data_IF_298854104038
#
_entry.id   IF_298854104038
#
_cell.length_a   1.000
_cell.length_b   1.000
_cell.length_c   1.000
_cell.angle_alpha   90.00
_cell.angle_beta   90.00
_cell.angle_gamma   90.00
#
_symmetry.space_group_name_H-M   'P 1'
#
loop_
_entity.id
_entity.type
_entity.pdbx_description
1 polymer ?
#
# COMPACT_ATOMS: atom_id res chain seq x y z
N UNK A 1 -5.56 -5.28 -25.08
CA UNK A 1 -4.54 -5.02 -24.67
C UNK A 1 -4.84 -3.12 -24.66
N UNK A 2 -5.14 -2.15 -23.87
CA UNK A 2 -6.00 -1.37 -24.14
C UNK A 2 -4.63 0.06 -23.61
N UNK A 3 -4.95 0.85 -24.33
CA UNK A 3 -4.16 2.24 -23.77
C UNK A 3 -5.23 3.37 -22.74
N UNK A 4 -4.81 3.66 -21.83
CA UNK A 4 -5.47 4.64 -21.11
C UNK A 4 -4.67 6.07 -20.99
N UNK A 5 -5.15 7.27 -21.48
CA UNK A 5 -4.39 8.39 -21.58
C UNK A 5 -4.83 9.26 -20.41
N UNK A 6 -3.57 9.90 -19.84
CA UNK A 6 -4.43 10.92 -19.18
C UNK A 6 -3.32 12.54 -19.92
N UNK A 7 -3.25 13.52 -18.65
CA UNK A 7 -2.76 14.73 -18.92
C UNK A 7 -0.82 14.36 -19.19
N UNK A 8 -0.23 13.86 -18.60
CA UNK A 8 0.87 13.40 -18.14
C UNK A 8 1.32 12.30 -18.63
N UNK A 9 1.10 11.64 -18.88
CA UNK A 9 0.71 10.26 -19.58
C UNK A 9 0.46 9.30 -19.86
N UNK A 10 0.74 7.90 -20.41
CA UNK A 10 0.26 6.62 -21.15
C UNK A 10 0.16 5.69 -20.03
N UNK A 11 -0.94 4.71 -19.26
CA UNK A 11 -1.30 3.18 -19.13
C UNK A 11 -1.05 2.67 -20.22
N UNK A 12 -0.33 1.66 -20.58
CA UNK A 12 -0.16 0.35 -20.86
C UNK A 12 -1.21 -0.65 -20.20
N UNK A 13 -2.29 -1.53 -20.88
CA UNK A 13 -3.11 -2.42 -20.12
C UNK A 13 -3.58 -3.31 -20.57
N UNK A 14 -2.91 -4.50 -19.69
CA UNK A 14 -2.56 -6.04 -20.13
C UNK A 14 -4.07 -6.73 -20.13
N UNK A 15 -5.42 -6.18 -20.27
CA UNK A 15 -6.58 -6.57 -20.15
C UNK A 15 -7.67 -5.59 -20.93
N UNK A 16 -8.67 -6.41 -21.61
CA UNK A 16 -9.70 -5.84 -21.99
C UNK A 16 -10.64 -5.48 -20.54
N UNK A 17 -10.85 -6.43 -19.92
CA UNK A 17 -11.88 -6.03 -18.76
C UNK A 17 -11.18 -5.26 -17.43
N UNK A 18 -11.50 -3.91 -17.78
CA UNK A 18 -11.11 -3.02 -16.08
C UNK A 18 -12.68 -2.05 -15.90
N UNK A 19 -13.00 -2.19 -15.00
CA UNK A 19 -14.44 -2.15 -13.62
C UNK A 19 -14.10 0.05 -14.17
N UNK A 20 -15.26 0.45 -14.22
CA UNK A 20 -14.99 2.01 -14.16
C UNK A 20 -13.97 2.45 -12.95
N UNK A 21 -14.32 2.37 -11.66
CA UNK A 21 -13.71 3.04 -10.89
C UNK A 21 -11.97 2.42 -11.34
N UNK A 22 -11.49 1.29 -11.08
CA UNK A 22 -10.38 0.75 -11.48
C UNK A 22 -9.78 1.88 -12.81
N UNK A 23 -10.64 2.22 -14.07
CA UNK A 23 -9.93 2.68 -15.35
C UNK A 23 -9.91 4.32 -14.45
N UNK A 24 -11.08 5.09 -13.68
CA UNK A 24 -11.08 6.19 -13.51
C UNK A 24 -9.59 6.62 -12.42
N UNK A 25 -9.27 5.51 -11.81
CA UNK A 25 -7.85 5.33 -10.91
C UNK A 25 -6.70 5.61 -11.77
N UNK A 26 -6.85 4.57 -12.80
CA UNK A 26 -5.24 4.84 -13.44
C UNK A 26 -5.67 5.75 -14.56
N UNK A 27 -6.55 6.73 -15.19
CA UNK A 27 -6.49 7.87 -15.60
C UNK A 27 -6.32 9.07 -14.42
N UNK A 28 -6.55 9.12 -13.16
CA UNK A 28 -6.14 10.18 -12.33
C UNK A 28 -4.36 9.54 -11.92
N UNK A 29 -4.41 8.54 -12.13
CA UNK A 29 -2.44 8.32 -11.83
C UNK A 29 -1.79 8.71 -12.87
N UNK A 30 -2.56 8.64 -14.27
CA UNK A 30 -1.98 9.59 -15.31
C UNK A 30 -2.41 11.10 -15.26
N UNK A 31 -2.84 11.54 -14.74
CA UNK A 31 -3.14 12.76 -14.48
C UNK A 31 -2.08 13.63 -13.30
N UNK A 32 -1.58 12.72 -13.41
CA UNK A 32 -0.44 13.11 -12.17
C UNK A 32 1.07 14.13 -12.51
N UNK A 33 1.67 15.15 -12.47
CA UNK A 33 2.63 15.62 -13.67
C UNK A 33 3.91 15.07 -12.90
N UNK A 34 4.05 14.19 -11.98
CA UNK A 34 5.05 13.32 -11.53
C UNK A 34 5.59 12.12 -12.33
N UNK A 35 4.30 11.63 -12.70
CA UNK A 35 4.49 9.91 -13.38
C UNK A 35 4.64 10.56 -14.81
N UNK A 36 5.24 11.93 -15.06
CA UNK A 36 5.65 12.30 -16.75
C UNK A 36 7.20 11.72 -16.86
N UNK A 37 7.41 10.90 -17.99
CA UNK A 37 8.09 9.97 -18.48
C UNK A 37 8.29 9.16 -17.81
N UNK A 38 7.84 8.10 -16.77
CA UNK A 38 7.48 7.27 -16.01
C UNK A 38 7.10 5.88 -17.37
N UNK A 39 7.53 4.94 -17.02
CA UNK A 39 6.78 3.58 -18.06
C UNK A 39 5.82 3.40 -16.98
N UNK A 40 4.45 3.05 -17.13
CA UNK A 40 3.18 2.49 -16.70
C UNK A 40 2.69 1.39 -16.89
N UNK A 41 2.45 0.53 -16.78
CA UNK A 41 1.96 -1.03 -16.79
C UNK A 41 0.79 -0.98 -15.71
N UNK A 42 -0.16 -1.88 -16.42
CA UNK A 42 -1.17 -2.41 -15.53
C UNK A 42 -1.60 -3.66 -15.82
N UNK A 43 -1.54 -4.52 -14.84
CA UNK A 43 -1.40 -6.20 -15.02
C UNK A 43 -2.82 -6.57 -15.17
N UNK A 44 -2.76 -7.80 -16.19
CA UNK A 44 -4.84 -7.75 -15.92
C UNK A 44 -5.09 -8.27 -15.35
N UNK A 45 -4.92 -8.89 -14.07
CA UNK A 45 -5.91 -8.73 -12.65
C UNK A 45 -6.29 -6.93 -12.14
N UNK A 46 -6.07 -6.16 -12.62
CA UNK A 46 -6.24 -5.15 -12.29
C UNK A 46 -7.56 -4.79 -11.49
N UNK A 47 -7.51 -4.13 -10.60
CA UNK A 47 -9.27 -3.55 -10.00
C UNK A 47 -9.00 -2.29 -8.84
N UNK A 48 -9.66 -1.77 -8.75
CA UNK A 48 -10.12 -0.72 -7.64
C UNK A 48 -8.97 -0.95 -6.00
N UNK A 49 -8.42 -0.27 -6.08
CA UNK A 49 -7.25 -0.24 -4.50
C UNK A 49 -7.54 0.95 -4.07
N UNK A 50 -7.26 1.48 -2.58
CA UNK A 50 -7.00 2.57 -2.10
C UNK A 50 -5.88 3.65 -2.10
N UNK A 51 -6.41 4.15 -3.46
CA UNK A 51 -6.63 5.42 -3.97
C UNK A 51 -5.32 4.97 -5.61
N UNK A 52 -5.12 3.76 -5.57
CA UNK A 52 -4.16 3.57 -6.67
C UNK A 52 -5.34 2.13 -6.82
N UNK A 53 -4.96 1.46 -8.24
CA UNK A 53 -5.55 0.24 -8.52
C UNK A 53 -4.74 -0.65 -8.39
N UNK A 54 -4.54 -2.09 -7.91
CA UNK A 54 -3.96 -3.26 -7.36
C UNK A 54 -3.81 -3.57 -9.30
N UNK A 55 -2.35 -4.20 -9.45
CA UNK A 55 -1.42 -4.70 -10.56
C UNK A 55 -0.98 -3.50 -11.51
N UNK A 56 -0.87 -2.48 -10.70
CA UNK A 56 0.06 -0.82 -11.34
C UNK A 56 1.49 -1.52 -11.29
N UNK A 57 2.18 -1.58 -12.37
CA UNK A 57 4.02 -1.28 -12.23
C UNK A 57 4.01 -0.34 -13.17
N UNK A 58 5.10 0.61 -12.38
CA UNK A 58 5.22 1.89 -12.97
C UNK A 58 7.42 1.79 -12.17
N UNK A 59 8.14 2.75 -13.21
CA UNK A 59 8.99 3.60 -13.08
C UNK A 59 8.79 4.43 -12.42
N UNK A 60 9.44 5.00 -10.61
CA UNK A 60 9.28 6.22 -9.92
C UNK A 60 11.26 6.08 -9.63
N UNK A 61 11.87 7.36 -9.93
CA UNK A 61 13.26 7.65 -9.60
C UNK A 61 13.47 8.27 -8.23
N UNK A 62 13.22 9.72 -8.17
CA UNK A 62 13.25 10.23 -7.22
C UNK A 62 12.91 11.02 -6.29
N UNK A 63 11.13 10.01 -6.59
CA UNK A 63 10.20 10.05 -5.46
C UNK A 63 10.01 8.59 -4.65
N UNK A 64 8.91 9.01 -3.86
CA UNK A 64 8.32 8.19 -3.16
C UNK A 64 6.81 8.50 -3.18
N UNK A 65 6.00 7.40 -3.32
CA UNK A 65 4.40 7.28 -3.59
C UNK A 65 4.15 6.32 -2.72
N UNK A 66 3.88 6.37 -0.91
CA UNK A 66 3.47 5.84 -0.21
C UNK A 66 2.23 4.25 -0.99
N UNK A 67 1.23 5.04 -0.89
CA UNK A 67 -0.26 4.50 -1.64
C UNK A 67 0.47 3.54 -2.81
N UNK A 68 1.09 3.41 -3.58
CA UNK A 68 1.62 3.03 -5.02
C UNK A 68 2.32 1.42 -4.66
N UNK A 69 3.45 1.74 -3.40
CA UNK A 69 3.24 0.17 -2.57
C UNK A 69 2.23 -0.14 -1.90
N UNK A 70 1.42 0.49 -1.07
CA UNK A 70 0.30 -0.47 -0.78
C UNK A 70 0.05 -0.11 0.53
N UNK A 71 -0.82 -0.74 1.56
CA UNK A 71 -1.12 -0.46 2.80
C UNK A 71 -0.95 -1.75 3.82
N UNK A 72 -0.88 -3.00 2.99
CA UNK A 72 -0.13 -3.93 3.75
C UNK A 72 1.37 -4.58 2.96
N UNK A 73 2.36 -3.52 3.21
CA UNK A 73 3.89 -3.63 3.01
C UNK A 73 4.32 -4.86 3.09
N UNK A 74 4.90 -5.22 1.89
CA UNK A 74 5.66 -6.73 1.94
C UNK A 74 4.27 -8.19 1.76
N UNK A 75 2.83 -7.46 1.35
CA UNK A 75 2.32 -8.88 1.39
C UNK A 75 2.46 -9.66 0.28
N UNK A 76 2.59 -11.15 0.45
CA UNK A 76 3.31 -11.51 -0.39
C UNK A 76 2.94 -13.07 -0.11
N UNK A 77 3.48 -14.41 -1.09
CA UNK A 77 3.40 -15.85 -1.08
C UNK A 77 4.39 -16.34 -1.12
N UNK A 78 4.49 -17.55 -0.14
CA UNK A 78 5.68 -18.06 -0.12
C UNK A 78 5.01 -19.78 -0.16
N UNK A 79 5.75 -20.42 -1.14
CA UNK A 79 5.30 -21.69 -1.54
C UNK A 79 5.94 -22.84 -0.92
N UNK A 80 5.97 -23.33 -0.79
CA UNK A 80 7.02 -25.13 0.25
C UNK A 80 6.65 -26.05 -0.59
N UNK A 81 7.43 -26.97 -0.56
CA UNK A 81 7.19 -28.16 -1.08
C UNK A 81 7.18 -29.07 0.22
N UNK A 82 6.17 -30.14 0.11
CA UNK A 82 6.46 -30.85 0.98
C UNK A 82 6.66 -32.35 1.04
N UNK A 83 7.58 -33.18 1.29
CA UNK A 83 7.83 -34.80 1.22
C UNK A 83 6.78 -35.35 1.57
N UNK A 84 5.58 -35.23 1.22
CA UNK A 84 4.40 -36.23 1.01
C UNK A 84 3.69 -36.18 0.20
N UNK A 85 2.99 -37.46 -0.14
CA UNK A 85 1.86 -37.56 -1.18
C UNK A 85 0.53 -37.00 -0.43
N UNK A 86 -0.43 -36.59 -0.83
CA UNK A 86 -1.37 -36.38 -0.77
C UNK A 86 -2.64 -37.17 -0.03
N UNK A 87 -2.38 -38.60 -0.60
CA UNK A 87 -2.82 -39.53 -0.29
C UNK A 87 -2.37 -40.33 1.69
N UNK A 88 -1.26 -39.60 1.87
CA UNK A 88 -0.58 -39.22 3.14
C UNK A 88 -1.09 -38.25 4.07
N UNK A 89 -1.71 -37.58 3.53
CA UNK A 89 -2.05 -36.27 4.49
C UNK A 89 -3.41 -36.30 4.94
N UNK A 90 -3.70 -36.16 6.34
CA UNK A 90 -5.22 -36.17 7.23
C UNK A 90 -5.27 -34.85 6.74
N UNK A 91 -6.12 -33.95 6.20
CA UNK A 91 -6.59 -32.84 6.10
C UNK A 91 -7.37 -32.53 7.34
N UNK A 92 -8.06 -33.23 8.00
CA UNK A 92 -8.62 -32.51 9.27
C UNK A 92 -7.73 -32.15 10.33
N UNK A 93 -6.63 -32.87 10.18
CA UNK A 93 -5.30 -32.71 11.43
C UNK A 93 -5.15 -31.73 11.14
N UNK A 94 -4.06 -31.79 9.94
CA UNK A 94 -3.59 -30.35 9.16
C UNK A 94 -4.29 -28.99 9.50
N UNK A 95 -5.61 -29.04 9.14
CA UNK A 95 -6.37 -27.46 9.34
C UNK A 95 -6.89 -27.47 11.28
N UNK A 96 -6.62 -28.29 11.54
CA UNK A 96 -6.72 -28.14 13.51
C UNK A 96 -5.04 -27.89 13.39
N UNK A 97 -4.38 -28.35 13.46
CA UNK A 97 -3.02 -28.19 13.38
C UNK A 97 -2.33 -26.33 13.51
N UNK A 98 -2.89 -25.64 12.17
CA UNK A 98 -2.79 -24.60 11.15
C UNK A 98 -3.58 -24.17 12.18
N UNK A 99 -4.73 -23.92 12.65
CA UNK A 99 -5.52 -22.89 13.56
C UNK A 99 -4.92 -22.84 15.07
N UNK A 100 -4.51 -23.81 15.24
CA UNK A 100 -4.01 -24.38 16.45
C UNK A 100 -2.44 -23.34 16.96
N UNK A 101 -1.64 -23.61 16.08
CA UNK A 101 -0.89 -22.81 15.50
C UNK A 101 -0.25 -21.19 15.20
N UNK A 102 -1.37 -21.26 14.12
CA UNK A 102 -1.40 -19.79 13.64
C UNK A 102 -2.31 -18.96 13.67
N UNK A 103 -2.88 -18.13 14.47
CA UNK A 103 -3.65 -17.25 14.75
C UNK A 103 -3.90 -16.84 13.33
N UNK A 104 -5.46 -16.31 12.88
CA UNK A 104 -6.17 -15.44 11.69
C UNK A 104 -7.20 -14.77 12.13
N UNK A 105 -7.16 -13.73 11.12
CA UNK A 105 -8.23 -12.73 11.42
C UNK A 105 -7.41 -11.65 12.02
N UNK A 106 -8.21 -10.94 12.95
CA UNK A 106 -7.50 -9.91 13.62
C UNK A 106 -7.14 -10.54 15.35
N UNK A 107 -6.64 -11.51 15.31
CA UNK A 107 -6.11 -12.23 16.42
C UNK A 107 -4.73 -12.35 16.51
N UNK A 108 -3.57 -11.66 17.16
CA UNK A 108 -2.69 -11.35 18.04
C UNK A 108 -2.18 -12.85 19.06
N UNK A 109 -0.50 -13.08 19.31
CA UNK A 109 -0.46 -14.07 19.68
C UNK A 109 -0.54 -13.27 21.55
N UNK A 110 -0.66 -13.89 23.02
CA UNK A 110 -0.91 -13.59 23.53
C UNK A 110 0.74 -13.53 24.20
N UNK A 111 1.95 -14.39 23.76
CA UNK A 111 3.35 -14.37 24.09
C UNK A 111 3.78 -14.17 22.89
N UNK A 112 4.92 -13.53 22.57
CA UNK A 112 5.85 -12.98 21.61
C UNK A 112 6.17 -14.38 21.03
N UNK A 113 6.17 -14.85 19.37
CA UNK A 113 6.99 -15.61 18.53
C UNK A 113 8.96 -15.57 19.47
N UNK A 114 9.19 -16.94 18.71
CA UNK A 114 10.44 -17.07 19.16
C UNK A 114 10.92 -16.22 18.08
N UNK A 115 10.42 -16.02 16.71
CA UNK A 115 11.04 -15.22 15.78
C UNK A 115 11.03 -13.69 15.73
N UNK A 116 10.12 -13.11 16.54
CA UNK A 116 10.43 -11.82 17.15
C UNK A 116 10.99 -10.94 17.57
N UNK A 117 12.64 -11.98 18.10
CA UNK A 117 13.61 -11.34 18.27
C UNK A 117 14.79 -11.47 17.11
N UNK A 118 13.87 -11.98 16.39
CA UNK A 118 15.04 -11.49 14.95
C UNK A 118 14.72 -10.28 13.79
N UNK A 119 13.61 -10.23 14.17
CA UNK A 119 12.96 -8.69 13.54
C UNK A 119 13.61 -7.21 14.19
N UNK A 120 14.29 -6.76 13.05
CA UNK A 120 15.00 -5.62 13.63
C UNK A 120 13.97 -4.20 13.30
N UNK A 121 13.04 -4.43 15.19
CA UNK A 121 12.30 -3.12 15.06
C UNK A 121 12.86 -1.43 15.02
N UNK A 122 13.70 -1.66 15.57
CA UNK A 122 14.93 0.12 16.09
C UNK A 122 14.91 0.66 14.04
N UNK A 123 14.79 -0.52 13.41
CA UNK A 123 15.13 0.12 12.07
C UNK A 123 14.10 0.99 11.27
N UNK A 124 12.56 0.73 11.82
CA UNK A 124 11.32 1.48 11.39
C UNK A 124 11.09 3.21 11.93
N UNK A 125 11.26 3.59 11.22
CA UNK A 125 11.59 5.07 11.53
C UNK A 125 10.14 5.81 11.19
N UNK A 126 8.87 5.01 11.29
CA UNK A 126 7.71 5.33 11.78
C UNK A 126 6.77 5.60 12.83
N UNK A 127 5.86 5.79 13.97
CA UNK A 127 5.27 5.65 14.98
C UNK A 127 4.79 4.08 15.08
N UNK A 128 4.40 3.30 15.83
CA UNK A 128 3.94 2.07 15.72
C UNK A 128 4.05 1.60 17.08
N UNK A 129 3.07 0.70 17.37
CA UNK A 129 2.90 -0.20 18.99
C UNK A 129 3.78 -1.25 19.03
N UNK A 130 4.79 -1.36 19.67
CA UNK A 130 5.77 -2.26 19.59
C UNK A 130 5.48 -4.05 19.82
N UNK A 131 4.68 -4.03 21.29
CA UNK A 131 4.15 -4.88 21.92
C UNK A 131 3.34 -5.50 20.78
N UNK A 132 2.45 -4.43 19.77
CA UNK A 132 1.67 -5.49 18.89
C UNK A 132 2.18 -5.95 17.94
N UNK A 133 3.05 -5.27 17.25
CA UNK A 133 4.24 -5.82 16.22
C UNK A 133 4.80 -7.30 16.17
N UNK A 134 5.32 -7.60 18.04
CA UNK A 134 6.43 -8.25 18.43
C UNK A 134 5.32 -9.45 18.00
N UNK A 135 4.06 -9.60 18.93
CA UNK A 135 3.03 -10.50 19.17
C UNK A 135 1.90 -10.89 18.10
N UNK A 136 2.69 -10.11 16.49
CA UNK A 136 2.01 -10.38 15.23
C UNK A 136 2.52 -10.93 14.41
N UNK A 137 3.97 -11.15 14.75
CA UNK A 137 4.77 -12.01 14.15
C UNK A 137 4.23 -13.74 14.33
N UNK A 138 4.33 -14.15 12.97
CA UNK A 138 4.05 -15.33 12.75
C UNK A 138 2.08 -16.11 12.79
N UNK A 139 1.79 -14.64 13.13
CA UNK A 139 0.09 -14.83 12.31
C UNK A 139 -0.16 -14.61 11.29
N UNK A 140 -1.29 -15.04 10.85
CA UNK A 140 -1.76 -15.05 9.01
C UNK A 140 -2.60 -13.56 8.52
N UNK A 141 -2.94 -12.87 9.78
CA UNK A 141 -3.88 -12.01 9.52
C UNK A 141 -4.98 -12.28 8.81
N UNK A 142 -5.26 -11.32 8.38
CA UNK A 142 -7.40 -11.27 7.62
C UNK A 142 -7.42 -10.77 6.50
N UNK A 143 -8.73 -10.70 5.72
CA UNK A 143 -8.97 -10.30 4.09
C UNK A 143 -8.28 -11.13 3.79
N UNK A 144 -7.81 -11.23 2.69
CA UNK A 144 -7.13 -12.19 1.53
C UNK A 144 -6.01 -12.89 1.97
N UNK A 145 -5.62 -13.11 3.27
CA UNK A 145 -4.63 -13.65 4.03
C UNK A 145 -5.38 -15.37 3.71
N UNK A 146 -4.30 -16.59 3.68
CA UNK A 146 -4.69 -17.44 3.32
C UNK A 146 -3.39 -18.55 3.82
N UNK A 147 -3.43 -19.91 4.45
CA UNK A 147 -3.14 -20.88 3.89
C UNK A 147 -3.43 -22.08 3.55
N UNK A 148 -3.22 -22.50 1.91
CA UNK A 148 -3.58 -23.49 1.18
C UNK A 148 -2.90 -24.89 0.93
N UNK A 149 -3.05 -25.78 0.48
CA UNK A 149 -2.87 -26.65 0.09
C UNK A 149 -3.45 -27.22 -1.34
N UNK A 150 -1.99 -27.09 -2.32
CA UNK A 150 -2.16 -27.62 -3.30
C UNK A 150 -1.52 -28.96 -3.82
N UNK A 151 -1.66 -29.35 -4.75
CA UNK A 151 -1.48 -30.56 -5.55
C UNK A 151 -1.04 -30.48 -6.66
N UNK A 152 0.22 -30.43 -7.47
CA UNK A 152 0.24 -30.00 -9.25
C UNK A 152 -0.01 -31.84 -10.16
N UNK A 153 0.09 -31.40 -11.28
CA UNK A 153 0.16 -32.30 -12.55
C UNK A 153 1.30 -33.41 -11.84
N UNK A 154 1.81 -33.62 -11.61
CA UNK A 154 3.00 -34.60 -10.99
C UNK A 154 2.92 -35.60 -9.51
N UNK A 155 1.59 -34.93 -8.61
CA UNK A 155 1.18 -35.42 -7.48
C UNK A 155 2.30 -34.44 -6.17
N UNK A 156 2.87 -33.86 -6.82
CA UNK A 156 3.71 -33.00 -5.65
C UNK A 156 2.95 -31.94 -4.78
N UNK A 157 3.01 -32.42 -3.60
CA UNK A 157 2.33 -30.74 -2.77
C UNK A 157 2.71 -30.26 -2.44
N UNK A 158 2.15 -29.05 -2.12
CA UNK A 158 2.70 -27.23 -2.16
C UNK A 158 1.91 -27.07 -0.75
N UNK A 159 2.37 -26.21 0.02
CA UNK A 159 1.88 -25.60 1.24
C UNK A 159 2.37 -23.78 0.31
N UNK A 160 1.03 -22.95 0.26
CA UNK A 160 1.00 -22.17 -0.37
C UNK A 160 0.64 -21.15 1.01
N UNK A 161 1.23 -20.04 1.54
CA UNK A 161 0.96 -19.04 2.45
C UNK A 161 1.17 -17.98 2.19
N UNK A 162 -0.03 -17.12 2.14
CA UNK A 162 -0.11 -15.39 1.53
C UNK A 162 -0.88 -14.82 3.06
N UNK A 163 0.49 -13.92 3.35
CA UNK A 163 0.14 -13.51 4.61
C UNK A 163 1.27 -12.07 4.03
N UNK A 164 0.95 -10.92 5.12
CA UNK A 164 1.71 -9.61 4.85
C UNK A 164 2.71 -8.92 6.56
N UNK A 165 2.73 -7.90 6.57
CA UNK A 165 3.27 -6.58 7.51
C UNK A 165 2.61 -6.98 8.76
N UNK A 166 1.27 -7.39 8.94
CA UNK A 166 0.39 -6.95 9.65
C UNK A 166 0.07 -5.40 9.65
N UNK A 167 -0.66 -5.47 11.19
CA UNK A 167 -0.84 -3.69 11.42
C UNK A 167 0.54 -2.59 11.04
N UNK A 168 1.57 -3.47 11.84
CA UNK A 168 2.93 -2.48 11.12
C UNK A 168 2.96 -1.83 9.57
N UNK A 169 3.21 -2.41 9.04
CA UNK A 169 2.86 -2.09 7.35
C UNK A 169 2.10 -0.74 7.36
N UNK A 170 0.77 -1.58 7.99
CA UNK A 170 -0.40 -0.56 7.57
C UNK A 170 0.24 0.88 8.59
N UNK A 171 0.52 0.80 9.78
CA UNK A 171 0.76 2.03 10.29
C UNK A 171 1.87 3.04 9.72
N UNK A 172 2.97 1.71 9.34
CA UNK A 172 3.79 2.49 8.83
C UNK A 172 3.54 3.43 7.29
N UNK A 173 2.91 2.67 6.38
CA UNK A 173 2.19 3.45 4.72
C UNK A 173 1.18 4.84 5.55
N UNK A 174 0.12 4.79 6.54
CA UNK A 174 -0.46 5.63 6.86
C UNK A 174 0.00 6.78 7.80
N UNK A 175 1.66 6.70 8.36
CA UNK A 175 2.29 7.23 8.65
C UNK A 175 2.69 8.24 7.51
N UNK A 176 3.50 7.51 6.37
CA UNK A 176 4.40 8.07 5.50
C UNK A 176 3.24 9.21 4.76
N UNK A 177 2.25 8.53 4.43
CA UNK A 177 0.88 8.94 3.35
C UNK A 177 0.51 10.09 4.16
N UNK A 178 -0.01 10.50 5.61
CA UNK A 178 -0.34 11.37 6.11
C UNK A 178 1.26 12.29 5.72
N UNK A 179 2.72 12.35 6.70
CA UNK A 179 3.69 13.10 6.03
C UNK A 179 3.90 13.69 4.98
N UNK A 180 3.58 13.22 4.02
CA UNK A 180 3.52 13.64 2.29
C UNK A 180 2.03 14.87 2.16
N UNK A 181 1.27 14.19 2.98
CA UNK A 181 0.18 15.38 2.89
C UNK A 181 0.36 16.79 3.25
N UNK A 182 0.91 16.56 4.28
CA UNK A 182 1.11 17.77 5.51
C UNK A 182 2.40 18.04 4.61
N UNK A 183 3.42 17.96 4.62
CA UNK A 183 4.53 18.37 3.83
C UNK A 183 3.88 18.96 2.31
N UNK A 184 3.10 18.56 1.34
CA UNK A 184 2.56 19.35 0.70
C UNK A 184 1.86 20.13 0.73
N UNK A 185 0.69 20.27 1.85
CA UNK A 185 0.01 21.41 2.13
C UNK A 185 1.10 22.77 2.87
N UNK A 186 2.03 22.19 3.60
CA UNK A 186 2.82 23.57 3.94
C UNK A 186 3.58 23.81 3.45
N UNK A 187 4.09 23.00 2.06
CA UNK A 187 4.65 23.74 0.79
C UNK A 187 3.52 24.53 0.12
N UNK A 188 2.29 24.08 0.31
CA UNK A 188 1.26 25.15 -0.12
C UNK A 188 0.89 25.97 0.82
N UNK A 189 1.98 27.04 1.55
CA UNK A 189 1.61 27.69 2.31
C UNK A 189 1.73 29.42 1.79
N UNK A 190 1.11 29.28 0.30
CA UNK A 190 1.33 30.55 -0.61
C UNK A 190 -0.02 31.17 0.49
N UNK A 191 -0.67 30.64 1.32
CA UNK A 191 -1.38 31.50 2.34
C UNK A 191 -0.37 32.39 3.39
N UNK A 192 0.15 31.30 3.83
CA UNK A 192 1.64 32.49 5.12
C UNK A 192 2.80 33.19 4.38
N UNK A 193 3.00 32.77 3.16
CA UNK A 193 3.77 33.96 2.18
C UNK A 193 3.49 35.08 1.85
N UNK A 194 1.73 34.78 1.61
CA UNK A 194 0.83 36.01 1.49
C UNK A 194 0.61 36.72 2.24
N UNK A 195 0.36 36.05 3.50
CA UNK A 195 0.36 36.71 4.71
C UNK A 195 1.85 37.64 5.18
N UNK A 196 2.71 36.80 4.78
CA UNK A 196 4.43 37.78 5.40
C UNK A 196 4.30 38.91 4.39
N UNK A 197 4.08 38.67 3.21
CA UNK A 197 4.58 39.53 1.85
C UNK A 197 3.59 41.04 2.38
N UNK A 198 2.05 40.65 2.32
CA UNK A 198 0.95 41.59 2.41
C UNK A 198 1.48 42.44 3.57
N UNK A 199 1.55 41.38 4.95
CA UNK A 199 2.17 42.35 6.26
C UNK A 199 3.38 43.33 5.99
N UNK A 200 4.53 42.70 5.08
CA UNK A 200 5.60 43.80 4.72
C UNK A 200 5.10 44.61 4.12
N UNK A 201 4.26 44.47 3.42
CA UNK A 201 4.10 45.83 2.52
C UNK A 201 2.94 46.74 2.94
N UNK A 202 2.47 46.61 4.28
CA UNK A 202 1.40 47.27 5.00
C UNK A 202 0.18 46.93 4.46
N UNK A 203 -0.21 46.39 3.79
CA UNK A 203 -1.62 45.83 2.41
C UNK A 203 -2.69 44.36 3.68
N UNK A 204 -2.70 45.06 4.77
CA UNK A 204 -3.06 43.87 5.70
C UNK A 204 -4.63 43.61 5.77
N UNK A 205 -4.93 44.88 5.08
CA UNK A 205 -6.82 44.67 4.68
C UNK A 205 -7.09 44.25 3.61
N UNK A 206 -6.22 43.61 2.81
CA UNK A 206 -5.90 42.69 1.34
C UNK A 206 -5.77 41.24 1.67
N UNK A 207 -5.29 40.82 2.50
CA UNK A 207 -5.26 39.49 3.41
C UNK A 207 -6.51 38.79 2.81
N UNK A 208 -7.23 39.05 3.66
CA UNK A 208 -8.47 38.36 3.78
C UNK A 208 -9.22 38.45 2.08
N UNK A 209 -9.10 39.25 1.16
CA UNK A 209 -9.47 38.93 0.56
C UNK A 209 -8.87 38.15 -0.57
N UNK A 210 -7.49 38.78 -0.36
CA UNK A 210 -6.70 37.23 -1.40
C UNK A 210 -7.00 36.17 -0.84
N UNK A 211 -6.26 35.56 0.57
CA UNK A 211 -7.25 34.53 0.58
C UNK A 211 -8.09 33.35 0.07
N UNK A 212 -9.35 34.45 -0.07
CA UNK A 212 -10.66 34.09 -0.50
C UNK A 212 -10.42 33.54 -1.83
N UNK A 213 -9.32 33.79 -2.66
CA UNK A 213 -9.19 33.96 -4.11
C UNK A 213 -8.17 32.87 -4.84
N UNK A 214 -7.83 32.16 -3.66
CA UNK A 214 -6.90 31.01 -4.00
C UNK A 214 -7.83 29.83 -3.84
N UNK A 215 -7.57 28.99 -5.04
CA UNK A 215 -8.20 28.16 -5.52
C UNK A 215 -7.29 27.14 -4.42
N UNK A 216 -7.81 26.18 -3.45
CA UNK A 216 -7.20 25.12 -2.64
C UNK A 216 -6.75 24.07 -4.09
N UNK A 217 -5.89 23.87 -4.05
CA UNK A 217 -5.17 22.56 -4.87
C UNK A 217 -5.80 21.70 -4.42
N UNK A 218 -6.57 20.70 -5.43
CA UNK A 218 -7.66 19.44 -5.28
C UNK A 218 -6.70 19.06 -5.33
N UNK A 219 -5.78 18.43 -4.10
CA UNK A 219 -4.44 17.26 -4.26
C UNK A 219 -5.23 16.14 -3.68
N UNK A 220 -6.00 14.99 -4.41
CA UNK A 220 -5.63 13.95 -4.07
C UNK A 220 -5.32 13.32 -2.91
N UNK A 221 -5.34 13.01 -1.62
CA UNK A 221 -4.30 12.67 -0.46
C UNK A 221 -3.80 11.16 -1.02
N UNK A 222 -4.65 10.72 -2.03
CA UNK A 222 -3.68 9.41 -1.84
C UNK A 222 -2.63 8.85 -2.98
N UNK A 223 -2.29 10.23 -4.16
CA UNK A 223 -1.41 10.41 -4.81
C UNK A 223 -0.23 11.03 -4.30
N UNK A 224 0.35 11.65 -3.09
CA UNK A 224 0.94 12.26 -3.31
C UNK A 224 2.21 11.73 -2.44
N UNK A 225 3.28 12.55 -3.49
CA UNK A 225 4.98 12.16 -3.06
C UNK A 225 5.49 12.91 -2.32
N UNK A 226 6.35 12.24 -1.38
CA UNK A 226 7.15 12.57 -0.67
C UNK A 226 8.54 12.84 -1.39
N UNK A 227 9.44 13.86 -1.47
CA UNK A 227 10.66 13.81 -1.11
C UNK A 227 11.77 13.36 -0.48
#
# INVERSE_FOLDING_TARGET
MLKLQGKYNEAKVFTNNVDKTATGQIIDLCNQEFVKGSQIRIMPDTHAGAGCTIGTTMTIQDKIVPNLVGVDIGCGMEVVVIDKKKEEINFDYLDETIRKFVPSGFRIRDKEHRFSKKIDFDGVKAPYTLQRAQKSIGTLGGGNHFIELNEDDKGNVYIVIHSGSRNLGKQIAEYYQNFAYEQLIHVTSMKDEIIKRLTKEGREKEIQKTLRGIKKPQIRKELILTF
#
